data_IF_278507102648
#
_entry.id   IF_278507102648
#
_cell.length_a   1.000
_cell.length_b   1.000
_cell.length_c   1.000
_cell.angle_alpha   90.00
_cell.angle_beta   90.00
_cell.angle_gamma   90.00
#
_symmetry.space_group_name_H-M   'P 1'
#
loop_
_entity.id
_entity.type
_entity.pdbx_description
1 polymer ?
#
# COMPACT_ATOMS: atom_id res chain seq x y z
N UNK A 1 19.31 6.12 1.65
CA UNK A 1 17.94 5.26 1.16
C UNK A 1 18.50 3.74 1.97
N UNK A 2 19.77 3.88 2.10
CA UNK A 2 19.98 2.19 3.08
C UNK A 2 19.36 2.00 4.02
N UNK A 3 19.62 3.68 4.85
CA UNK A 3 18.53 3.42 6.41
C UNK A 3 17.67 2.98 6.10
N UNK A 4 16.44 3.16 5.16
CA UNK A 4 15.24 2.39 5.05
C UNK A 4 15.13 1.04 4.34
N UNK A 5 15.75 0.72 3.99
CA UNK A 5 15.83 -0.29 3.26
C UNK A 5 16.48 -1.32 4.44
N UNK A 6 17.43 -0.95 5.39
CA UNK A 6 17.56 -1.45 6.60
C UNK A 6 16.83 -1.59 7.88
N UNK A 7 16.03 -0.31 7.89
CA UNK A 7 14.89 -0.44 8.77
C UNK A 7 13.82 -1.59 8.43
N UNK A 8 13.24 -1.72 7.05
CA UNK A 8 12.15 -2.74 6.32
C UNK A 8 13.06 -4.10 6.58
N UNK A 9 14.18 -4.59 6.92
CA UNK A 9 14.49 -5.94 6.98
C UNK A 9 15.05 -6.29 8.27
N UNK A 10 15.31 -5.06 8.69
CA UNK A 10 14.71 -5.43 10.66
C UNK A 10 13.78 -5.74 11.01
N UNK A 11 12.34 -4.87 10.73
CA UNK A 11 11.15 -4.93 10.53
C UNK A 11 10.60 -6.12 9.85
N UNK A 12 10.85 -7.28 9.36
CA UNK A 12 10.87 -8.85 8.89
C UNK A 12 10.86 -8.61 7.49
N UNK A 13 11.29 -7.03 6.85
CA UNK A 13 11.41 -7.87 4.91
C UNK A 13 12.26 -8.53 4.93
N UNK A 14 11.96 -10.07 3.76
CA UNK A 14 12.60 -10.38 3.25
C UNK A 14 13.84 -9.97 1.99
N UNK A 15 13.36 -9.18 1.82
CA UNK A 15 13.66 -8.45 0.35
C UNK A 15 13.41 -6.88 0.15
N UNK A 16 13.89 -5.85 0.16
CA UNK A 16 13.36 -4.18 0.32
C UNK A 16 14.50 -4.05 -0.89
N UNK A 17 14.47 -2.88 -2.04
CA UNK A 17 14.80 -2.48 -2.93
C UNK A 17 14.31 -1.01 -3.25
N UNK A 18 15.42 -0.15 -3.42
CA UNK A 18 14.98 1.18 -4.11
C UNK A 18 14.60 0.69 -5.72
N UNK A 19 13.66 1.34 -6.28
CA UNK A 19 12.96 1.35 -7.72
C UNK A 19 12.80 2.82 -8.20
N UNK A 20 12.65 3.33 -9.19
CA UNK A 20 12.48 4.46 -9.82
C UNK A 20 10.49 4.18 -9.75
N UNK A 21 9.74 5.28 -9.61
CA UNK A 21 8.57 5.04 -9.76
C UNK A 21 8.08 5.17 -10.95
N UNK A 22 8.60 5.39 -11.97
CA UNK A 22 8.18 4.85 -13.27
C UNK A 22 8.30 4.04 -14.01
N UNK A 23 8.78 2.98 -13.18
CA UNK A 23 8.61 1.46 -13.14
C UNK A 23 7.34 0.42 -12.85
N UNK A 24 6.82 1.34 -11.67
CA UNK A 24 5.53 0.56 -11.70
C UNK A 24 4.33 1.01 -12.87
N UNK A 25 3.94 -0.45 -13.04
CA UNK A 25 2.51 0.08 -14.09
C UNK A 25 1.16 -0.30 -13.28
N UNK A 26 0.49 0.86 -13.81
CA UNK A 26 -0.93 1.03 -13.62
C UNK A 26 -1.93 0.55 -14.46
N UNK A 27 -2.68 0.03 -14.02
CA UNK A 27 -3.87 -0.65 -14.85
C UNK A 27 -5.27 -1.13 -14.55
N UNK A 28 -6.43 -0.82 -15.56
CA UNK A 28 -7.24 -1.20 -15.16
C UNK A 28 -7.91 -2.43 -14.85
N UNK A 29 -7.44 -3.67 -15.66
CA UNK A 29 -7.88 -4.58 -15.67
C UNK A 29 -7.09 -5.39 -14.56
N UNK A 30 -6.60 -4.54 -13.61
CA UNK A 30 -5.95 -5.17 -11.96
C UNK A 30 -7.27 -4.85 -11.01
N UNK A 31 -8.17 -3.95 -11.32
CA UNK A 31 -9.44 -3.96 -10.44
C UNK A 31 -10.49 -4.92 -10.61
N UNK A 32 -10.36 -5.46 -11.88
CA UNK A 32 -11.44 -6.49 -12.75
C UNK A 32 -11.00 -7.79 -11.98
N UNK A 33 -10.13 -8.04 -11.87
CA UNK A 33 -10.00 -9.40 -10.87
C UNK A 33 -10.09 -9.14 -9.91
N UNK A 34 -10.12 -8.13 -9.05
CA UNK A 34 -10.78 -8.04 -7.56
C UNK A 34 -12.23 -7.60 -7.94
N UNK A 35 -12.61 -7.77 -9.19
CA UNK A 35 -14.34 -7.14 -8.95
C UNK A 35 -14.82 -8.64 -9.05
N UNK A 36 -14.43 -9.42 -9.79
CA UNK A 36 -14.94 -10.74 -10.13
C UNK A 36 -14.01 -12.28 -9.97
N UNK A 37 -13.32 -11.93 -9.22
CA UNK A 37 -12.57 -13.23 -8.49
C UNK A 37 -12.15 -12.89 -7.41
N UNK A 38 -12.15 -11.70 -6.24
CA UNK A 38 -11.73 -11.95 -4.73
C UNK A 38 -12.78 -11.78 -4.15
N UNK A 39 -12.91 -12.43 -2.91
CA UNK A 39 -14.54 -11.83 -2.08
C UNK A 39 -14.09 -11.01 -1.32
N UNK A 40 -13.04 -10.02 -1.37
CA UNK A 40 -12.65 -8.64 -0.32
C UNK A 40 -13.25 -7.65 -1.23
N UNK A 41 -13.76 -8.00 -2.12
CA UNK A 41 -14.25 -6.61 -3.15
C UNK A 41 -15.43 -6.41 -2.37
N UNK A 42 -15.31 -4.48 -1.94
CA UNK A 42 -16.18 -3.90 -1.55
C UNK A 42 -16.83 -4.74 -0.32
N UNK A 43 -15.57 -5.48 0.62
CA UNK A 43 -15.72 -5.33 2.30
C UNK A 43 -14.99 -4.40 2.84
N UNK A 44 -14.46 -3.75 2.37
CA UNK A 44 -13.12 -3.19 3.23
C UNK A 44 -12.58 -1.22 2.13
N UNK A 45 -12.75 -0.45 3.42
CA UNK A 45 -12.13 0.78 2.40
C UNK A 45 -10.25 0.95 1.62
N UNK A 46 -9.39 -0.35 2.28
CA UNK A 46 -8.48 -0.58 1.30
C UNK A 46 -8.56 -1.37 0.23
N UNK A 47 -9.86 -1.89 -0.37
CA UNK A 47 -9.81 -2.64 -1.50
C UNK A 47 -11.23 -1.61 -2.31
N UNK A 48 -11.12 -2.29 -3.81
CA UNK A 48 -12.16 -1.82 -4.82
C UNK A 48 -13.43 -2.21 -4.18
N UNK A 49 -14.68 -1.33 -4.37
CA UNK A 49 -14.47 0.33 -5.24
C UNK A 49 -13.92 1.29 -4.41
N UNK A 50 -13.53 0.97 -3.04
CA UNK A 50 -13.25 2.36 -2.25
C UNK A 50 -11.65 2.91 -1.97
N UNK A 51 -11.10 1.87 -2.69
CA UNK A 51 -9.41 1.74 -3.01
C UNK A 51 -9.28 3.39 -4.25
N UNK A 52 -8.31 4.31 -4.15
CA UNK A 52 -8.56 5.09 -5.63
C UNK A 52 -8.22 4.14 -6.63
N UNK A 53 -8.96 4.41 -7.71
CA UNK A 53 -9.03 3.78 -9.30
C UNK A 53 -7.09 4.18 -9.94
N UNK A 54 -6.99 3.27 -10.81
CA UNK A 54 -5.57 2.98 -11.40
C UNK A 54 -4.78 4.72 -12.29
N UNK A 55 -5.94 5.37 -12.36
CA UNK A 55 -5.72 6.94 -12.80
C UNK A 55 -5.51 7.68 -11.51
N UNK A 56 -6.09 8.13 -10.28
CA UNK A 56 -5.47 8.24 -9.66
C UNK A 56 -4.53 8.17 -8.30
N UNK A 57 -4.03 6.57 -9.00
CA UNK A 57 -3.11 5.92 -8.61
C UNK A 57 -1.40 6.40 -9.49
N UNK A 58 -1.86 6.15 -10.50
CA UNK A 58 -0.61 7.08 -11.62
C UNK A 58 -0.41 7.74 -11.21
N UNK A 59 -1.11 9.42 -11.01
CA UNK A 59 -1.29 10.85 -11.15
C UNK A 59 -0.46 10.68 -9.73
N UNK A 60 -0.74 10.07 -8.75
CA UNK A 60 0.05 9.82 -7.58
C UNK A 60 1.56 9.47 -7.70
N UNK A 61 2.02 8.35 -8.43
CA UNK A 61 3.23 7.91 -8.71
C UNK A 61 3.92 8.75 -9.33
N UNK A 62 3.09 9.52 -10.14
CA UNK A 62 3.93 10.36 -10.93
C UNK A 62 4.58 11.50 -9.76
N UNK A 63 4.13 11.69 -8.88
CA UNK A 63 4.62 12.91 -7.63
C UNK A 63 6.08 12.58 -7.24
N UNK A 64 6.45 11.23 -7.39
CA UNK A 64 7.72 10.98 -6.81
C UNK A 64 8.35 10.59 -7.18
N UNK A 65 9.83 10.78 -7.18
CA UNK A 65 10.96 10.86 -7.80
C UNK A 65 11.70 9.40 -7.20
N UNK A 66 11.42 8.77 -6.29
CA UNK A 66 12.05 7.75 -5.68
C UNK A 66 11.00 6.62 -4.99
N UNK A 67 10.84 4.89 -5.05
CA UNK A 67 10.47 4.64 -4.39
C UNK A 67 10.33 3.07 -3.61
N UNK A 68 10.45 2.73 -3.05
CA UNK A 68 10.79 1.44 -2.06
C UNK A 68 9.79 0.26 -2.55
N UNK A 69 10.14 -0.87 -2.84
CA UNK A 69 9.29 -2.49 -3.02
C UNK A 69 9.80 -2.80 -1.97
N UNK A 70 9.08 -3.84 -1.13
CA UNK A 70 9.87 -5.05 -0.35
C UNK A 70 8.67 -5.73 -0.47
N UNK A 71 8.85 -6.98 0.49
CA UNK A 71 8.18 -7.80 0.35
C UNK A 71 8.22 -8.89 1.55
N UNK A 72 7.48 -9.44 1.99
CA UNK A 72 7.23 -10.00 3.53
C UNK A 72 6.92 -11.51 3.38
N UNK A 73 7.32 -12.54 3.96
CA UNK A 73 6.95 -13.76 4.46
C UNK A 73 5.25 -14.25 4.57
N UNK A 74 4.80 -13.13 5.49
CA UNK A 74 3.53 -13.31 6.05
C UNK A 74 2.77 -12.23 5.21
N UNK A 75 1.51 -11.71 4.89
CA UNK A 75 1.14 -11.04 4.05
C UNK A 75 0.61 -10.13 5.07
N UNK A 76 0.28 -10.87 6.38
CA UNK A 76 -0.30 -9.57 7.32
C UNK A 76 0.96 -8.35 7.97
N UNK A 77 1.51 -8.86 7.94
CA UNK A 77 2.75 -7.92 8.15
C UNK A 77 3.22 -6.70 7.48
N UNK A 78 3.18 -6.96 5.92
CA UNK A 78 3.30 -5.76 5.01
C UNK A 78 2.60 -4.62 5.08
N UNK A 79 1.24 -4.60 5.52
CA UNK A 79 0.66 -3.32 5.90
C UNK A 79 1.08 -2.49 6.99
N UNK A 80 1.13 -2.86 8.45
CA UNK A 80 2.13 -2.58 9.09
C UNK A 80 3.59 -1.99 9.41
N UNK A 81 4.62 -2.98 8.43
CA UNK A 81 5.56 -2.04 8.42
C UNK A 81 5.83 -0.99 7.27
N UNK A 82 4.99 -1.34 6.28
CA UNK A 82 4.69 -0.43 4.84
C UNK A 82 4.57 1.36 5.76
N UNK A 83 3.24 0.86 6.54
CA UNK A 83 3.25 2.42 7.48
C UNK A 83 4.14 3.10 8.44
N UNK A 84 4.60 1.56 9.26
CA UNK A 84 5.95 2.26 10.25
C UNK A 84 6.71 3.07 9.29
N UNK A 85 7.85 2.42 8.21
CA UNK A 85 8.52 2.99 6.98
C UNK A 85 8.20 3.94 6.62
N UNK A 86 6.77 4.93 5.85
CA UNK A 86 6.50 5.54 5.90
C UNK A 86 6.61 7.31 6.85
N UNK A 87 5.83 6.10 8.39
CA UNK A 87 6.09 7.04 9.17
C UNK A 87 8.02 7.53 9.77
N UNK A 88 8.64 6.75 9.43
CA UNK A 88 9.90 6.75 9.98
C UNK A 88 10.42 7.89 8.53
N UNK A 89 10.33 8.01 7.51
CA UNK A 89 10.68 8.93 6.24
C UNK A 89 9.79 10.23 6.46
N UNK A 90 8.17 10.19 6.99
CA UNK A 90 8.38 11.25 7.41
C UNK A 90 8.88 12.12 8.41
N UNK A 91 9.48 11.39 9.62
CA UNK A 91 9.93 12.18 10.55
C UNK A 91 11.09 12.78 10.09
N UNK A 92 12.13 12.41 9.41
CA UNK A 92 13.20 12.67 8.24
C UNK A 92 13.07 13.70 7.38
N UNK A 93 11.94 14.30 7.70
CA UNK A 93 11.53 15.85 6.77
C UNK A 93 11.28 14.96 4.99
N UNK A 94 10.67 14.13 5.02
CA UNK A 94 9.84 13.08 3.56
C UNK A 94 8.51 13.30 3.99
N UNK A 95 7.98 14.91 4.02
CA UNK A 95 6.81 14.66 4.08
C UNK A 95 5.73 14.52 3.30
N UNK A 96 6.17 14.18 1.59
CA UNK A 96 4.86 13.42 0.59
C UNK A 96 4.87 12.24 1.12
N UNK A 97 5.99 11.03 1.90
CA UNK A 97 5.74 9.44 2.00
C UNK A 97 4.46 9.13 2.26
N UNK A 98 4.31 8.29 0.87
CA UNK A 98 3.05 7.73 1.04
C UNK A 98 3.09 6.24 1.14
N UNK A 99 2.49 5.05 2.37
CA UNK A 99 2.57 3.67 2.24
C UNK A 99 1.17 3.31 1.20
N UNK A 100 1.85 2.43 0.53
CA UNK A 100 0.73 0.92 0.06
C UNK A 100 0.99 -0.71 0.53
N UNK A 101 -0.42 -0.72 0.62
CA UNK A 101 0.18 -2.43 1.35
C UNK A 101 -0.28 -3.15 0.64
N UNK A 102 -1.04 -4.32 1.05
CA UNK A 102 -1.15 -5.63 0.61
C UNK A 102 -2.15 -6.65 0.30
N UNK A 103 -2.97 -6.61 -0.16
CA UNK A 103 -4.33 -7.71 0.23
C UNK A 103 -5.53 -6.95 0.93
N UNK A 104 -6.50 -7.33 1.84
CA UNK A 104 -7.36 -6.52 2.42
C UNK A 104 -7.25 -5.91 3.76
N UNK A 105 -8.00 -4.67 4.19
CA UNK A 105 -7.48 -4.22 5.65
C UNK A 105 -8.37 -5.41 6.37
N UNK A 106 -6.63 -5.55 7.56
CA UNK A 106 -7.44 -6.44 8.70
C UNK A 106 -7.24 -6.27 10.07
N UNK A 107 -7.86 -4.65 9.84
CA UNK A 107 -7.57 -3.52 11.34
C UNK A 107 -8.94 -3.99 12.14
N UNK A 108 -9.91 -4.74 11.71
CA UNK A 108 -11.54 -4.59 11.93
C UNK A 108 -11.95 -6.33 11.80
N UNK A 109 -12.79 -6.62 12.54
CA UNK A 109 -13.25 -8.40 12.47
C UNK A 109 -14.30 -7.71 11.03
N UNK A 110 -15.06 -7.15 11.13
CA UNK A 110 -15.53 -6.56 9.71
C UNK A 110 -16.03 -4.89 9.64
N UNK A 111 -15.45 -5.11 8.36
CA UNK A 111 -15.48 -3.23 8.35
C UNK A 111 -16.58 -2.40 8.26
N UNK A 112 -16.84 -1.47 8.49
CA UNK A 112 -18.16 -0.43 8.59
C UNK A 112 -17.42 -0.07 7.16
N UNK A 113 -17.67 0.17 6.16
CA UNK A 113 -17.27 0.79 4.85
C UNK A 113 -17.96 2.12 4.61
N UNK A 114 -18.98 2.47 5.56
CA UNK A 114 -19.45 3.92 5.20
C UNK A 114 -18.12 4.68 6.22
N UNK A 115 -17.34 4.61 7.34
CA UNK A 115 -16.49 5.21 8.26
C UNK A 115 -15.58 4.19 8.90
N UNK A 116 -14.48 4.55 8.58
CA UNK A 116 -13.19 4.03 9.18
C UNK A 116 -12.41 4.28 10.48
N UNK A 117 -12.71 2.82 11.43
CA UNK A 117 -12.83 3.15 12.72
C UNK A 117 -10.75 3.38 13.10
N UNK A 118 -10.10 3.36 12.16
CA UNK A 118 -8.60 3.89 12.21
C UNK A 118 -7.93 4.35 11.14
N UNK A 119 -8.63 5.77 11.00
CA UNK A 119 -8.26 6.39 9.86
C UNK A 119 -6.90 6.78 9.92
N UNK A 120 -5.87 6.39 11.17
CA UNK A 120 -4.55 6.56 10.70
C UNK A 120 -3.61 5.36 10.44
N UNK A 121 -3.96 4.28 10.57
CA UNK A 121 -3.72 3.07 10.57
C UNK A 121 -3.86 2.16 9.38
N UNK A 122 -5.15 2.80 8.51
CA UNK A 122 -5.90 1.87 7.15
C UNK A 122 -4.62 2.47 5.93
N UNK A 123 -4.31 1.36 5.30
CA UNK A 123 -3.79 2.11 4.22
C UNK A 123 -4.02 0.85 2.93
N UNK A 124 -4.40 1.84 1.66
CA UNK A 124 -4.66 1.28 0.46
C UNK A 124 -3.54 -0.27 0.18
N UNK A 125 -4.71 -0.93 -0.61
CA UNK A 125 -3.60 -1.87 -1.21
C UNK A 125 -2.68 -1.63 -2.45
N UNK A 126 -2.05 -2.37 -3.26
CA UNK A 126 -1.57 -2.48 -4.15
C UNK A 126 -2.10 -2.62 -5.16
N UNK A 127 -2.87 -3.70 -5.05
CA UNK A 127 -3.73 -4.45 -6.12
C UNK A 127 -4.93 -3.89 -6.05
N UNK A 128 -5.49 -3.07 -5.09
CA UNK A 128 -6.74 -2.47 -5.06
C UNK A 128 -6.74 -0.83 -5.53
N UNK A 129 -5.29 -0.25 -6.24
CA UNK A 129 -5.18 0.72 -6.60
C UNK A 129 -5.16 0.51 -8.18
N UNK A 130 -4.74 -0.63 -8.73
CA UNK A 130 -4.55 -0.73 -9.85
C UNK A 130 -3.10 -1.69 -10.00
N UNK A 131 -2.29 -1.48 -9.30
CA UNK A 131 -0.71 -1.55 -9.41
C UNK A 131 -0.64 -3.05 -9.87
#
# INVERSE_FOLDING_TARGET
MEKYLSFLRRGGAAQAAVIDPKTIVTAPWVAFKCQYGCPYYGKNLCCPPHAPAWRETQAMIDCFGTAILFCCPAMEAVNPLALAAAKELFLDGRYKAVALGSGPCLLCESCNVAECRHPGQAIPSMEGCGI
#
